data_IF_140504750177
#
_entry.id   IF_140504750177
#
_cell.length_a   1.000
_cell.length_b   1.000
_cell.length_c   1.000
_cell.angle_alpha   90.00
_cell.angle_beta   90.00
_cell.angle_gamma   90.00
#
_symmetry.space_group_name_H-M   'P 1'
#
loop_
_entity.id
_entity.type
_entity.pdbx_description
1 polymer ?
#
# COMPACT_ATOMS: atom_id res chain seq x y z
N UNK A 1 -54.43 7.38 -2.39
CA UNK A 1 -53.61 6.97 -2.43
C UNK A 1 -53.78 5.59 -1.25
N UNK A 2 -53.41 3.96 -1.92
CA UNK A 2 -53.34 3.34 -1.16
C UNK A 2 -51.98 3.43 0.13
N UNK A 3 -52.11 3.58 1.03
CA UNK A 3 -51.32 3.41 2.38
C UNK A 3 -50.43 1.97 2.36
N UNK A 4 -48.72 2.24 2.43
CA UNK A 4 -47.78 1.04 2.40
C UNK A 4 -48.64 0.39 3.53
N UNK A 5 -48.02 -1.00 3.12
CA UNK A 5 -49.15 -2.11 4.18
C UNK A 5 -47.93 -2.25 5.25
N UNK A 6 -47.91 -2.17 6.61
CA UNK A 6 -46.91 -1.76 7.43
C UNK A 6 -45.83 -3.44 7.90
N UNK A 7 -46.14 -4.42 7.47
CA UNK A 7 -45.73 -5.27 6.46
C UNK A 7 -44.46 -4.90 5.75
N UNK A 8 -44.79 -4.22 4.90
CA UNK A 8 -43.50 -3.99 3.64
C UNK A 8 -42.66 -3.10 4.00
N UNK A 9 -42.91 -2.13 5.26
CA UNK A 9 -42.29 -1.37 6.05
C UNK A 9 -41.35 -2.26 6.97
N UNK A 10 -42.20 -3.02 7.14
CA UNK A 10 -40.72 -4.09 8.55
C UNK A 10 -39.83 -5.04 7.42
N UNK A 11 -40.41 -5.53 6.74
CA UNK A 11 -39.60 -6.27 5.42
C UNK A 11 -38.42 -5.40 4.80
N UNK A 12 -38.58 -4.15 4.47
CA UNK A 12 -37.82 -3.03 4.10
C UNK A 12 -36.50 -2.89 5.14
N UNK A 13 -36.98 -2.61 6.44
CA UNK A 13 -35.96 -2.67 7.74
C UNK A 13 -35.60 -3.67 7.70
N UNK A 14 -36.05 -4.80 7.68
CA UNK A 14 -35.28 -6.16 7.98
C UNK A 14 -33.98 -6.15 6.71
N UNK A 15 -34.34 -6.08 5.41
CA UNK A 15 -33.31 -6.38 4.26
C UNK A 15 -32.27 -5.59 4.35
N UNK A 16 -32.64 -3.94 4.95
CA UNK A 16 -31.64 -2.48 4.82
C UNK A 16 -30.29 -3.67 6.14
N UNK A 17 -30.91 -4.00 7.30
CA UNK A 17 -30.36 -4.40 8.41
C UNK A 17 -29.43 -5.71 7.84
N UNK A 18 -29.98 -6.38 7.30
CA UNK A 18 -29.45 -7.85 6.99
C UNK A 18 -27.95 -7.78 6.01
N UNK A 19 -28.30 -6.36 5.23
CA UNK A 19 -26.91 -5.81 3.91
C UNK A 19 -26.40 -5.09 4.43
N UNK A 20 -26.15 -4.50 5.69
CA UNK A 20 -25.48 -3.74 6.69
C UNK A 20 -24.80 -4.98 7.24
N UNK A 21 -25.32 -5.83 8.09
CA UNK A 21 -24.71 -6.92 8.48
C UNK A 21 -23.41 -7.56 7.36
N UNK A 22 -24.07 -8.24 6.66
CA UNK A 22 -23.00 -8.73 5.50
C UNK A 22 -21.72 -8.09 4.95
N UNK A 23 -22.17 -6.52 4.83
CA UNK A 23 -21.22 -5.88 4.83
C UNK A 23 -19.94 -5.48 5.61
N UNK A 24 -20.59 -5.44 6.93
CA UNK A 24 -19.78 -5.33 8.11
C UNK A 24 -19.16 -6.85 8.18
N UNK A 25 -19.31 -7.92 7.70
CA UNK A 25 -18.68 -8.92 8.10
C UNK A 25 -17.37 -9.16 6.73
N UNK A 26 -18.14 -8.74 5.65
CA UNK A 26 -17.13 -8.98 4.70
C UNK A 26 -16.37 -7.99 4.45
N UNK A 27 -16.20 -6.65 5.28
CA UNK A 27 -15.15 -5.75 6.12
C UNK A 27 -14.55 -6.21 6.68
N UNK A 28 -14.95 -7.00 7.65
CA UNK A 28 -13.82 -8.02 8.81
C UNK A 28 -12.91 -9.18 8.43
N UNK A 29 -13.34 -9.89 7.03
CA UNK A 29 -13.00 -10.83 6.49
C UNK A 29 -11.53 -10.35 5.45
N UNK A 30 -12.35 -9.26 4.83
CA UNK A 30 -11.31 -8.72 3.77
C UNK A 30 -11.36 -6.83 3.81
N UNK A 31 -10.60 -6.90 4.67
CA UNK A 31 -10.27 -4.91 5.23
C UNK A 31 -10.50 -4.59 3.65
N UNK A 32 -11.59 -3.59 4.07
CA UNK A 32 -11.17 -3.04 2.66
C UNK A 32 -12.02 -3.40 1.10
N UNK A 33 -12.66 -4.69 1.03
CA UNK A 33 -13.22 -5.03 0.17
C UNK A 33 -13.73 -4.03 -0.94
N UNK A 34 -14.59 -3.28 -0.24
CA UNK A 34 -15.56 -2.34 -0.83
C UNK A 34 -14.53 -0.97 -1.58
N UNK A 35 -13.31 0.06 -1.58
CA UNK A 35 -12.76 0.16 -1.66
C UNK A 35 -12.53 0.84 -3.28
N UNK A 36 -13.15 -0.43 -4.47
CA UNK A 36 -13.32 0.58 -5.81
C UNK A 36 -14.54 0.70 -6.07
N UNK A 37 -15.03 0.13 -5.63
CA UNK A 37 -16.82 -0.23 -6.28
C UNK A 37 -17.46 1.16 -4.98
N UNK A 38 -17.76 0.94 -3.62
CA UNK A 38 -18.07 2.20 -3.02
C UNK A 38 -17.63 3.73 -3.67
N UNK A 39 -16.06 4.01 -3.76
CA UNK A 39 -15.26 5.03 -4.07
C UNK A 39 -15.96 5.73 -5.36
N UNK A 40 -16.62 5.21 -6.35
CA UNK A 40 -17.42 5.35 -7.31
C UNK A 40 -19.06 5.97 -6.96
N UNK A 41 -19.56 5.57 -6.07
CA UNK A 41 -20.69 5.53 -5.45
C UNK A 41 -20.46 6.73 -4.46
N UNK A 42 -19.47 6.87 -4.12
CA UNK A 42 -19.28 8.02 -2.68
C UNK A 42 -18.83 9.07 -3.64
N UNK A 43 -18.07 9.00 -4.57
CA UNK A 43 -17.57 10.30 -5.75
C UNK A 43 -19.42 10.84 -6.24
N UNK A 44 -20.03 9.97 -6.52
CA UNK A 44 -20.87 10.44 -6.71
C UNK A 44 -22.15 11.23 -5.77
N UNK A 45 -21.96 10.56 -4.69
CA UNK A 45 -22.27 11.14 -3.73
C UNK A 45 -21.70 12.57 -3.26
N UNK A 46 -20.06 12.60 -3.54
CA UNK A 46 -19.65 14.24 -2.95
C UNK A 46 -20.04 14.84 -4.45
N UNK A 47 -20.25 14.75 -5.13
CA UNK A 47 -20.44 15.58 -6.75
C UNK A 47 -21.81 16.30 -5.98
N UNK A 48 -22.51 15.42 -4.96
CA UNK A 48 -24.10 16.54 -4.66
C UNK A 48 -23.56 17.58 -4.24
N UNK A 49 -23.93 18.80 -3.98
CA UNK A 49 -23.66 19.97 -3.32
C UNK A 49 -24.13 19.63 -1.81
N UNK A 50 -23.31 18.83 -1.27
CA UNK A 50 -23.92 18.46 0.33
C UNK A 50 -23.16 19.77 1.06
N UNK A 51 -23.23 20.27 2.05
CA UNK A 51 -23.25 21.25 3.28
C UNK A 51 -21.75 20.61 3.78
N UNK A 52 -20.76 21.45 4.05
CA UNK A 52 -19.78 20.35 4.18
C UNK A 52 -19.03 19.93 5.94
N UNK A 53 -20.48 19.77 7.05
CA UNK A 53 -20.11 19.21 7.82
C UNK A 53 -21.30 17.75 7.71
N UNK A 54 -21.74 17.52 6.74
CA UNK A 54 -22.18 16.27 5.94
C UNK A 54 -21.51 15.47 5.15
N UNK A 55 -20.24 16.30 4.57
CA UNK A 55 -19.60 15.11 3.68
C UNK A 55 -18.86 14.21 4.79
N UNK A 56 -18.76 12.95 4.37
CA UNK A 56 -18.08 11.93 5.54
C UNK A 56 -16.76 11.92 4.57
N UNK A 57 -15.61 11.91 5.85
CA UNK A 57 -14.07 11.68 5.63
C UNK A 57 -13.46 10.42 5.75
N UNK A 58 -14.13 9.61 4.44
CA UNK A 58 -13.80 8.12 4.51
C UNK A 58 -11.73 8.39 3.87
N UNK A 59 -10.93 7.91 5.06
CA UNK A 59 -9.65 7.48 4.88
C UNK A 59 -9.59 5.95 3.70
N UNK A 60 -9.09 6.72 2.69
CA UNK A 60 -8.72 5.55 1.60
C UNK A 60 -9.19 5.77 -0.03
N UNK A 61 -9.93 6.43 0.29
CA UNK A 61 -10.58 6.49 -1.22
C UNK A 61 -10.17 8.36 -1.74
N UNK A 62 -8.82 8.23 -1.41
CA UNK A 62 -7.73 8.99 -2.70
C UNK A 62 -7.99 8.55 -4.06
N UNK A 63 -8.63 9.09 -4.79
CA UNK A 63 -7.58 9.12 -6.21
C UNK A 63 -6.74 8.77 -6.10
N UNK A 64 -6.50 7.43 -7.23
CA UNK A 64 -5.28 6.60 -7.06
C UNK A 64 -3.90 7.33 -6.55
N UNK A 65 -3.26 7.42 -5.96
CA UNK A 65 -2.21 7.72 -5.44
C UNK A 65 -1.14 8.06 -6.86
N UNK A 66 -0.84 8.71 -7.29
CA UNK A 66 -0.36 9.63 -8.39
C UNK A 66 1.12 8.93 -7.94
N UNK A 67 1.42 8.33 -9.37
CA UNK A 67 2.93 7.96 -9.78
C UNK A 67 3.78 8.88 -9.61
N UNK A 68 4.65 8.81 -8.67
CA UNK A 68 5.83 10.28 -9.11
C UNK A 68 7.07 9.72 -9.71
N UNK A 69 7.43 9.98 -10.35
CA UNK A 69 8.11 10.18 -11.48
C UNK A 69 9.46 10.87 -10.35
N UNK A 70 10.29 10.18 -10.24
CA UNK A 70 11.44 10.82 -9.67
C UNK A 70 13.22 10.50 -10.36
N UNK A 71 13.90 11.36 -10.91
CA UNK A 71 15.02 11.70 -11.43
C UNK A 71 16.39 11.55 -10.34
N UNK A 72 16.79 10.80 -9.71
CA UNK A 72 18.39 11.34 -9.23
C UNK A 72 19.39 11.47 -9.54
N UNK A 73 19.81 12.26 -9.62
CA UNK A 73 21.36 12.67 -9.98
C UNK A 73 22.17 11.53 -9.16
N UNK A 74 23.57 11.74 -9.72
CA UNK A 74 24.51 10.71 -9.36
C UNK A 74 24.59 10.61 -7.58
N UNK A 75 25.15 11.63 -7.26
CA UNK A 75 25.48 11.61 -5.91
C UNK A 75 24.36 11.34 -5.00
N UNK A 76 23.03 10.85 -5.44
CA UNK A 76 21.39 10.72 -4.83
C UNK A 76 21.01 9.15 -5.01
N UNK A 77 21.96 8.67 -5.75
CA UNK A 77 21.56 7.32 -6.60
C UNK A 77 22.05 6.43 -5.31
N UNK A 78 21.61 6.75 -3.75
CA UNK A 78 21.80 5.45 -3.12
C UNK A 78 21.01 4.67 -2.27
N UNK A 79 21.12 4.34 -1.68
CA UNK A 79 20.58 3.25 -0.95
C UNK A 79 19.79 4.25 0.41
N UNK A 80 20.24 4.94 0.91
CA UNK A 80 19.42 6.05 1.90
C UNK A 80 18.28 6.81 1.29
N UNK A 81 18.61 7.11 0.11
CA UNK A 81 17.53 7.50 -0.60
C UNK A 81 16.13 6.88 -1.24
N UNK A 82 16.78 5.39 -1.19
CA UNK A 82 15.79 4.52 -1.50
C UNK A 82 15.16 4.29 -0.53
N UNK A 83 15.27 3.44 1.34
CA UNK A 83 14.92 3.83 2.21
C UNK A 83 13.92 4.92 2.60
N UNK A 84 14.28 6.03 2.04
CA UNK A 84 13.36 7.11 2.10
C UNK A 84 11.92 6.92 1.53
N UNK A 85 11.94 6.26 0.55
CA UNK A 85 10.89 6.27 -0.58
C UNK A 85 10.48 5.33 0.05
N UNK A 86 10.66 3.95 0.28
CA UNK A 86 9.76 2.71 0.46
C UNK A 86 9.02 3.73 1.92
N UNK A 87 9.97 4.26 2.80
CA UNK A 87 9.20 4.64 4.06
C UNK A 87 8.21 5.26 3.76
N UNK A 88 7.94 6.16 2.85
CA UNK A 88 7.44 7.02 2.01
C UNK A 88 5.76 6.19 1.27
N UNK A 89 6.32 5.72 0.67
CA UNK A 89 5.57 4.75 -0.25
C UNK A 89 4.09 3.68 1.02
N UNK A 90 5.25 3.66 2.45
CA UNK A 90 4.36 2.56 3.58
C UNK A 90 3.52 4.11 3.94
N UNK A 91 4.03 4.84 4.35
CA UNK A 91 2.90 6.40 4.44
C UNK A 91 1.89 6.37 3.17
N UNK A 92 1.96 6.76 1.97
CA UNK A 92 0.74 6.41 1.32
C UNK A 92 0.17 5.59 1.15
N UNK A 93 0.80 4.05 1.25
CA UNK A 93 -0.47 2.56 1.44
C UNK A 93 -1.40 2.85 2.82
N UNK A 94 -1.39 4.33 3.43
CA UNK A 94 -1.76 4.03 5.19
C UNK A 94 -1.30 2.70 5.88
N UNK A 95 0.31 2.36 5.98
CA UNK A 95 0.93 1.28 6.80
C UNK A 95 -0.02 -0.30 6.21
N UNK A 96 -0.10 -0.29 4.70
CA UNK A 96 -0.41 -1.58 4.50
C UNK A 96 -1.94 -1.53 4.69
N UNK A 97 -2.73 -0.48 4.90
CA UNK A 97 -4.04 -0.75 5.05
C UNK A 97 -4.45 -0.72 3.37
N UNK A 98 -4.07 0.14 2.28
CA UNK A 98 -4.68 0.28 1.11
C UNK A 98 -5.05 -0.52 0.31
N UNK A 99 -6.47 -0.40 0.49
CA UNK A 99 -7.43 -1.59 -0.12
C UNK A 99 -7.23 -1.99 -1.52
N UNK A 100 -5.87 -1.16 -2.18
CA UNK A 100 -5.77 -0.95 -3.93
C UNK A 100 -4.05 -1.20 -4.30
N UNK A 101 -3.75 -2.22 -4.52
CA UNK A 101 -2.25 -1.69 -5.62
C UNK A 101 -1.99 -0.48 -6.43
N UNK A 102 -0.80 -0.33 -6.28
CA UNK A 102 -0.32 1.20 -6.24
C UNK A 102 1.28 1.44 -6.73
N UNK A 103 1.64 1.96 -7.83
CA UNK A 103 3.16 2.41 -7.77
C UNK A 103 2.92 3.58 -6.96
N UNK A 104 4.04 3.55 -6.31
CA UNK A 104 4.55 4.53 -4.97
C UNK A 104 5.25 5.59 -6.44
N UNK A 105 6.40 5.08 -6.55
CA UNK A 105 7.51 5.71 -7.24
C UNK A 105 8.10 4.83 -8.23
N UNK A 106 8.59 5.92 -9.84
CA UNK A 106 9.54 5.43 -10.51
C UNK A 106 10.57 6.05 -10.42
N UNK A 107 11.84 5.47 -10.20
CA UNK A 107 13.15 6.40 -9.72
C UNK A 107 14.23 5.85 -10.70
N UNK A 108 14.47 7.08 -10.97
CA UNK A 108 15.94 6.84 -12.25
C UNK A 108 16.97 7.53 -11.23
N UNK A 109 17.71 6.23 -11.58
CA UNK A 109 19.03 5.96 -10.41
C UNK A 109 20.49 6.62 -12.03
N UNK A 110 20.96 7.21 -12.22
CA UNK A 110 21.89 7.54 -13.28
C UNK A 110 23.01 6.81 -13.15
N UNK A 111 24.02 6.97 -11.75
CA UNK A 111 25.01 6.01 -11.48
C UNK A 111 24.89 5.56 -10.13
N UNK A 112 24.85 3.99 -9.50
CA UNK A 112 24.68 3.85 -8.33
C UNK A 112 26.35 3.42 -8.01
N UNK A 113 26.89 4.47 -7.60
CA UNK A 113 28.21 4.34 -7.19
C UNK A 113 28.90 3.04 -6.41
N UNK A 114 27.47 2.83 -5.47
CA UNK A 114 28.39 1.52 -4.08
C UNK A 114 26.86 0.48 -4.61
N UNK A 115 27.02 -0.93 -4.49
CA UNK A 115 26.47 -1.61 -4.82
C UNK A 115 25.43 -2.37 -3.84
N UNK A 116 24.08 -2.56 -3.76
CA UNK A 116 23.59 -2.58 -2.57
C UNK A 116 22.38 -3.67 -2.73
N UNK A 117 21.93 -4.36 -1.89
CA UNK A 117 20.86 -5.65 -1.87
C UNK A 117 20.05 -5.39 -0.65
N UNK A 118 18.60 -6.13 -0.37
CA UNK A 118 18.09 -5.81 0.25
C UNK A 118 18.65 -6.19 1.39
N UNK A 119 19.44 -6.58 2.02
CA UNK A 119 20.48 -7.10 3.17
C UNK A 119 20.87 -5.29 3.62
N UNK A 120 21.54 -4.47 2.96
CA UNK A 120 22.00 -3.11 3.06
C UNK A 120 20.84 -2.42 3.57
N UNK A 121 19.29 -2.55 2.93
CA UNK A 121 18.27 -1.35 3.11
C UNK A 121 17.65 -2.00 4.17
N UNK A 122 17.56 -3.37 4.53
CA UNK A 122 17.05 -3.63 5.97
C UNK A 122 17.84 -3.40 7.25
N UNK A 123 19.19 -3.15 6.54
CA UNK A 123 20.49 -2.61 7.77
C UNK A 123 20.09 -1.01 7.91
N UNK A 124 19.92 -0.69 7.08
CA UNK A 124 19.56 0.99 7.02
C UNK A 124 18.17 1.25 8.10
N UNK A 125 17.46 0.51 7.37
CA UNK A 125 16.23 0.32 8.36
C UNK A 125 15.81 0.15 9.55
N UNK A 126 16.98 -0.81 10.06
CA UNK A 126 16.96 -0.90 11.28
C UNK A 126 17.80 0.31 12.09
N UNK A 127 18.97 0.38 11.56
CA UNK A 127 19.78 1.64 11.98
C UNK A 127 18.71 2.95 12.46
N UNK A 128 17.74 2.90 11.31
CA UNK A 128 16.79 4.48 11.30
C UNK A 128 16.04 4.19 12.51
N UNK A 129 15.86 2.91 12.87
CA UNK A 129 14.77 2.45 14.10
C UNK A 129 13.17 2.51 14.01
N UNK A 130 13.06 2.26 11.80
CA UNK A 130 12.25 2.59 11.04
C UNK A 130 11.31 0.40 10.99
N UNK A 131 11.87 -0.13 11.93
CA UNK A 131 11.80 -1.61 11.84
C UNK A 131 10.10 -1.81 12.20
N UNK A 132 9.59 -0.73 13.28
CA UNK A 132 8.13 -0.65 13.87
C UNK A 132 7.52 -0.41 12.38
N UNK A 133 8.14 0.70 11.44
CA UNK A 133 6.87 0.61 10.38
C UNK A 133 6.91 0.22 8.98
N UNK A 134 8.25 -0.20 8.71
CA UNK A 134 8.24 -0.88 8.10
C UNK A 134 9.41 -2.99 8.35
N UNK A 135 8.63 -3.39 9.02
CA UNK A 135 9.53 -5.00 9.64
C UNK A 135 9.59 -5.72 8.35
N UNK A 136 10.67 -5.93 7.89
CA UNK A 136 11.12 -7.16 7.19
C UNK A 136 12.10 -8.28 8.19
N UNK A 137 11.84 -9.41 8.14
CA UNK A 137 12.07 -9.72 9.24
C UNK A 137 12.78 -10.79 8.83
N UNK A 138 12.78 -11.23 6.99
CA UNK A 138 12.81 -12.21 6.18
C UNK A 138 13.39 -12.13 4.62
N UNK A 139 14.96 -11.63 4.54
CA UNK A 139 15.46 -11.73 3.41
C UNK A 139 15.30 -12.64 2.74
N UNK A 140 15.33 -12.52 1.42
CA UNK A 140 14.42 -12.96 0.05
C UNK A 140 15.96 -13.53 -0.72
N UNK A 141 16.25 -14.79 -0.88
CA UNK A 141 17.61 -14.80 -2.02
C UNK A 141 16.94 -14.00 -3.24
N UNK A 142 18.13 -13.59 -4.12
CA UNK A 142 17.66 -13.67 -5.41
C UNK A 142 17.06 -14.33 -6.74
N UNK A 143 15.96 -13.81 -6.87
CA UNK A 143 15.27 -15.40 -7.63
C UNK A 143 15.57 -16.30 -8.30
N UNK A 144 17.00 -16.01 -8.62
CA UNK A 144 18.13 -17.14 -9.43
C UNK A 144 18.63 -18.41 -8.87
N UNK A 145 18.55 -17.64 -7.56
CA UNK A 145 19.12 -18.92 -6.23
C UNK A 145 18.18 -19.54 -5.24
N UNK A 146 18.72 -20.80 -5.11
CA UNK A 146 18.22 -22.03 -4.77
C UNK A 146 18.61 -21.83 -3.21
N UNK A 147 18.83 -21.04 -2.66
CA UNK A 147 18.86 -20.28 -1.54
C UNK A 147 17.81 -20.63 -0.57
N UNK A 148 17.79 -20.77 1.07
CA UNK A 148 16.70 -20.78 2.13
C UNK A 148 16.83 -19.38 2.06
N UNK A 149 15.72 -18.85 2.74
CA UNK A 149 15.24 -17.00 3.24
C UNK A 149 15.86 -17.38 4.57
N UNK A 150 16.70 -16.32 4.88
CA UNK A 150 17.68 -15.41 5.92
C UNK A 150 16.91 -14.75 6.89
N UNK A 151 16.74 -15.22 7.78
CA UNK A 151 15.99 -14.43 9.18
C UNK A 151 16.84 -13.10 9.17
N UNK A 152 16.10 -12.53 9.80
CA UNK A 152 16.61 -10.84 10.03
C UNK A 152 15.82 -10.44 11.27
N UNK A 153 16.32 -9.56 11.99
CA UNK A 153 16.29 -8.79 12.96
C UNK A 153 15.73 -7.22 12.92
N UNK A 154 14.71 -7.42 12.18
CA UNK A 154 14.07 -6.22 12.19
C UNK A 154 12.03 -6.34 12.11
N UNK A 155 11.84 -6.51 13.19
CA UNK A 155 10.18 -6.41 13.42
C UNK A 155 10.05 -8.28 13.22
N UNK A 156 8.68 -8.13 13.61
CA UNK A 156 8.59 -9.85 13.38
C UNK A 156 7.66 -10.46 11.73
N UNK A 157 7.03 -9.43 11.15
CA UNK A 157 6.30 -9.38 9.59
C UNK A 157 7.17 -9.25 9.02
N UNK A 158 7.07 -9.36 7.78
CA UNK A 158 7.78 -9.35 6.35
C UNK A 158 6.84 -8.18 5.58
N UNK A 159 7.19 -7.04 5.50
CA UNK A 159 6.61 -5.92 4.18
C UNK A 159 7.07 -5.36 3.40
N UNK A 160 8.32 -6.26 3.37
CA UNK A 160 8.94 -5.74 2.22
C UNK A 160 9.25 -7.12 1.15
N UNK A 161 9.37 -7.13 -0.37
CA UNK A 161 9.70 -7.65 -0.91
C UNK A 161 10.61 -7.37 -2.39
N UNK A 162 11.65 -7.62 -1.99
CA UNK A 162 12.43 -7.57 -2.89
C UNK A 162 12.40 -8.52 -4.29
N UNK A 163 11.77 -8.03 -5.15
CA UNK A 163 12.14 -8.66 -6.15
C UNK A 163 13.30 -8.69 -7.61
N UNK A 164 13.92 -7.86 -7.04
CA UNK A 164 15.36 -7.02 -7.81
C UNK A 164 16.78 -7.91 -6.77
N UNK A 165 17.99 -8.28 -7.72
CA UNK A 165 18.69 -8.84 -7.10
C UNK A 165 19.55 -7.61 -6.39
N UNK A 166 20.47 -7.51 -6.68
CA UNK A 166 21.81 -6.43 -6.50
C UNK A 166 21.66 -4.79 -7.49
N UNK A 167 21.30 -3.87 -6.55
CA UNK A 167 21.16 -2.52 -7.63
C UNK A 167 22.78 -2.31 -7.90
N UNK A 168 23.19 -2.05 -9.10
CA UNK A 168 24.35 -1.76 -9.20
C UNK A 168 24.18 -1.15 -10.89
N UNK A 169 25.14 -0.05 -11.20
CA UNK A 169 25.64 0.27 -12.56
C UNK A 169 24.70 1.79 -13.05
N UNK A 170 24.55 1.75 -14.42
CA UNK A 170 23.75 2.76 -14.75
C UNK A 170 22.20 3.40 -15.23
N UNK A 171 22.19 4.21 -14.87
CA UNK A 171 20.82 4.37 -15.87
C UNK A 171 19.47 3.44 -15.50
N UNK A 172 19.34 3.15 -14.42
CA UNK A 172 18.24 1.79 -13.63
C UNK A 172 17.38 3.04 -13.43
N UNK A 173 16.01 2.09 -13.45
CA UNK A 173 15.20 2.29 -13.14
C UNK A 173 14.24 1.39 -12.00
N UNK A 174 14.01 1.75 -10.29
CA UNK A 174 13.78 1.15 -9.35
C UNK A 174 12.28 1.62 -9.53
N UNK A 175 11.45 0.62 -9.32
CA UNK A 175 10.24 0.62 -9.17
C UNK A 175 9.64 0.35 -7.78
N UNK A 176 9.14 1.39 -7.18
CA UNK A 176 8.36 1.33 -5.52
C UNK A 176 7.04 0.85 -5.73
N UNK A 177 6.33 -0.32 -5.64
CA UNK A 177 4.99 -0.28 -5.65
C UNK A 177 4.45 -0.91 -4.42
N UNK A 178 3.12 -0.46 -4.24
CA UNK A 178 2.00 -0.98 -2.94
C UNK A 178 1.55 -2.11 -3.63
N UNK A 179 1.76 -3.57 -2.76
CA UNK A 179 0.43 -4.52 -3.31
C UNK A 179 -0.57 -4.90 -2.02
N UNK A 180 -1.83 -4.46 -2.20
CA UNK A 180 -2.73 -5.05 -1.18
C UNK A 180 -2.71 -5.83 -0.93
N UNK A 181 -2.86 -6.85 -2.21
CA UNK A 181 -2.97 -8.58 -1.92
C UNK A 181 -2.07 -8.84 -0.56
N UNK A 182 -0.86 -8.89 -0.87
CA UNK A 182 -0.02 -9.57 0.35
C UNK A 182 0.14 -8.29 1.39
N UNK A 183 -0.14 -7.10 1.42
CA UNK A 183 -0.14 -5.77 1.85
C UNK A 183 1.63 -5.68 2.60
N UNK A 184 2.06 -6.01 1.33
CA UNK A 184 3.91 -5.69 1.12
C UNK A 184 4.14 -4.10 0.31
N UNK A 185 5.53 -4.14 0.30
CA UNK A 185 5.92 -2.92 -0.60
C UNK A 185 6.90 -3.62 -1.63
N UNK A 186 7.07 -4.20 -2.56
CA UNK A 186 7.57 -4.61 -4.21
C UNK A 186 8.49 -3.49 -4.62
N UNK A 187 10.12 -3.81 -4.53
CA UNK A 187 11.04 -3.17 -5.08
C UNK A 187 11.18 -4.18 -6.13
N UNK A 188 11.11 -3.22 -7.32
CA UNK A 188 11.20 -4.57 -8.86
C UNK A 188 12.38 -3.14 -9.71
#
# INVERSE_FOLDING_TARGET
MKGIAFSTIIFAVIAIASVVIFLAIMNSIIPNFMGKSLCKVYQAILSLPLPKGLRPNIPGCSLFPGIERISLAEELSNANILTDYLAKCWDKSQEGRGGQTFICYEIFMKNVPEAFDETWVTKLIRSRGLCKKLPNSLIEPPPDTALPYTPFDCGNDNKLNWKIGIIEGQDLTVIIKYNSTSSQIEVI
#
